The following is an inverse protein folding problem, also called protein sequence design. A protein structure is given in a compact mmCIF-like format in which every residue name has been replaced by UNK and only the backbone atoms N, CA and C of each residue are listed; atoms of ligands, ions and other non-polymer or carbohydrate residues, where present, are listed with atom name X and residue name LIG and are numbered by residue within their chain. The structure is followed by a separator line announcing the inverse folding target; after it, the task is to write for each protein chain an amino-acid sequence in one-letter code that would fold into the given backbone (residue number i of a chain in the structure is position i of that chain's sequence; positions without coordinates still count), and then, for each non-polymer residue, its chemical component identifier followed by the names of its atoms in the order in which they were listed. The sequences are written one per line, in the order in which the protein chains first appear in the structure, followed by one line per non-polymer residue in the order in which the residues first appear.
data_IF_336560101425
#
_entry.id   IF_336560101425
#
_cell.length_a   1.000
_cell.length_b   1.000
_cell.length_c   1.000
_cell.angle_alpha   90.00
_cell.angle_beta   90.00
_cell.angle_gamma   90.00
#
_symmetry.space_group_name_H-M   'P 1'
#
loop_
_entity.id
_entity.type
_entity.pdbx_description
1 polymer ?
#
# COMPACT_ATOMS: atom_id res chain seq x y z
N UNK A 1 -1.84 -11.52 23.50
CA UNK A 1 -3.31 -12.74 23.52
C UNK A 1 -4.62 -11.73 23.49
N UNK A 2 -5.73 -12.41 22.78
CA UNK A 2 -6.65 -12.19 23.10
C UNK A 2 -7.64 -13.27 23.59
N UNK A 3 -8.73 -12.22 24.05
CA UNK A 3 -9.67 -13.54 25.10
C UNK A 3 -11.01 -13.42 24.29
N UNK A 4 -12.03 -14.58 23.78
CA UNK A 4 -12.63 -14.69 23.44
C UNK A 4 -13.50 -15.34 24.53
N UNK A 5 -15.06 -14.53 24.30
CA UNK A 5 -16.30 -15.37 25.06
C UNK A 5 -17.58 -15.48 23.79
N UNK A 6 -17.50 -16.86 24.16
CA UNK A 6 -18.73 -17.27 22.68
C UNK A 6 -19.91 -17.67 24.07
N UNK A 7 -20.80 -16.86 23.01
CA UNK A 7 -22.23 -16.67 23.85
C UNK A 7 -23.66 -17.64 23.14
N UNK A 8 -23.96 -18.48 23.34
CA UNK A 8 -25.09 -19.20 23.49
C UNK A 8 -26.66 -18.27 23.74
N UNK A 9 -27.64 -17.94 22.66
CA UNK A 9 -28.61 -17.02 23.80
C UNK A 9 -28.43 -16.27 24.40
N UNK A 10 -27.26 -15.37 24.56
CA UNK A 10 -26.66 -14.20 24.91
C UNK A 10 -26.09 -14.58 26.41
N UNK A 11 -26.01 -16.00 27.16
CA UNK A 11 -25.12 -16.83 28.23
C UNK A 11 -23.93 -17.39 27.43
N UNK A 12 -22.66 -16.74 28.36
CA UNK A 12 -21.44 -17.29 27.73
C UNK A 12 -21.38 -18.80 28.37
N UNK A 13 -20.89 -19.51 26.99
CA UNK A 13 -20.74 -20.98 27.19
C UNK A 13 -19.48 -21.48 27.17
N UNK A 14 -18.85 -20.23 26.56
CA UNK A 14 -17.19 -20.77 26.41
C UNK A 14 -16.24 -19.81 26.64
N UNK A 15 -15.20 -19.31 27.11
CA UNK A 15 -14.16 -18.34 27.67
C UNK A 15 -12.70 -19.57 27.05
N UNK A 16 -12.23 -18.48 25.83
CA UNK A 16 -10.90 -18.96 25.02
C UNK A 16 -9.50 -17.72 24.87
N UNK A 17 -8.97 -18.04 25.05
CA UNK A 17 -7.87 -17.34 25.78
C UNK A 17 -6.83 -17.73 24.64
N UNK A 18 -6.40 -16.89 23.42
CA UNK A 18 -5.45 -17.26 22.47
C UNK A 18 -4.34 -16.18 22.37
N UNK A 19 -3.04 -17.21 22.27
CA UNK A 19 -1.92 -16.05 22.24
C UNK A 19 -1.07 -16.76 21.20
N UNK A 20 -0.78 -15.35 20.50
CA UNK A 20 -0.26 -15.75 18.92
C UNK A 20 1.51 -14.87 19.61
N UNK A 21 2.19 -15.61 19.05
CA UNK A 21 3.90 -14.68 18.87
C UNK A 21 4.21 -15.01 17.44
N UNK A 22 4.71 -13.51 16.50
CA UNK A 22 5.16 -13.95 15.38
C UNK A 22 6.79 -13.18 15.44
N UNK A 23 7.66 -13.79 14.76
CA UNK A 23 8.86 -13.43 14.27
C UNK A 23 9.24 -13.72 13.07
N UNK A 24 9.89 -12.70 12.59
CA UNK A 24 10.70 -12.87 11.18
C UNK A 24 11.51 -11.65 10.83
N UNK A 25 12.41 -11.82 10.50
CA UNK A 25 13.58 -11.07 10.00
C UNK A 25 13.58 -10.87 7.90
N UNK A 26 13.43 -10.18 7.50
CA UNK A 26 13.27 -10.00 5.96
C UNK A 26 14.86 -9.27 5.45
N UNK A 27 15.25 -9.87 4.21
CA UNK A 27 16.50 -9.01 4.26
C UNK A 27 16.37 -8.85 2.38
N UNK A 28 16.53 -7.78 2.11
CA UNK A 28 16.60 -7.11 0.54
C UNK A 28 17.80 -6.64 0.26
N UNK A 29 18.12 -7.34 -1.05
CA UNK A 29 19.46 -7.00 -1.74
C UNK A 29 19.12 -6.50 -3.13
N UNK A 30 19.32 -5.39 -3.44
CA UNK A 30 19.47 -5.06 -4.77
C UNK A 30 20.83 -4.62 -5.45
N UNK A 31 21.50 -4.76 -6.55
CA UNK A 31 21.98 -4.46 -7.31
C UNK A 31 21.55 -3.67 -8.92
N UNK A 32 21.78 -2.75 -9.23
CA UNK A 32 21.65 -1.84 -10.32
C UNK A 32 22.85 -1.42 -11.17
N UNK A 33 22.79 -1.88 -12.12
CA UNK A 33 23.80 -1.30 -13.14
C UNK A 33 23.05 -0.34 -14.22
N UNK A 34 23.34 0.56 -14.33
CA UNK A 34 22.90 2.06 -15.08
C UNK A 34 24.06 2.56 -15.75
N UNK A 35 23.84 2.62 -17.50
CA UNK A 35 24.47 3.36 -18.28
C UNK A 35 23.45 4.80 -18.85
N UNK A 36 24.13 6.10 -18.52
CA UNK A 36 23.45 7.05 -19.09
C UNK A 36 24.34 7.58 -19.93
N UNK A 37 23.52 7.89 -21.24
CA UNK A 37 24.45 8.33 -22.03
C UNK A 37 24.05 9.80 -22.68
N UNK A 38 25.00 10.73 -23.43
CA UNK A 38 25.03 12.09 -23.59
C UNK A 38 23.72 12.20 -24.83
N UNK A 39 23.75 11.11 -25.70
CA UNK A 39 22.91 11.29 -26.51
C UNK A 39 20.99 10.93 -26.00
N UNK A 40 20.62 10.75 -24.69
CA UNK A 40 19.59 10.57 -23.88
C UNK A 40 19.73 9.30 -24.06
N UNK A 41 20.20 8.06 -24.44
CA UNK A 41 20.17 7.00 -24.80
C UNK A 41 20.60 6.50 -22.91
N UNK A 42 19.57 5.53 -22.10
CA UNK A 42 19.82 4.67 -20.75
C UNK A 42 19.57 3.91 -20.76
N UNK A 43 20.26 2.58 -20.36
CA UNK A 43 20.28 1.46 -20.23
C UNK A 43 20.52 1.05 -19.10
N UNK A 44 20.01 -0.30 -18.75
CA UNK A 44 20.35 -0.80 -17.16
C UNK A 44 19.87 -2.19 -17.40
N UNK A 45 20.40 -3.19 -15.93
CA UNK A 45 19.75 -3.84 -15.38
C UNK A 45 19.44 -4.15 -13.84
N UNK A 46 18.53 -4.70 -13.56
CA UNK A 46 18.86 -4.63 -11.86
C UNK A 46 18.34 -5.73 -11.75
N UNK A 47 19.06 -6.41 -10.62
CA UNK A 47 18.78 -7.81 -9.72
C UNK A 47 18.39 -7.25 -8.42
N UNK A 48 17.67 -7.81 -7.84
CA UNK A 48 16.80 -8.12 -6.62
C UNK A 48 17.03 -9.22 -5.89
N UNK A 49 17.32 -9.53 -4.50
CA UNK A 49 16.94 -10.84 -3.67
C UNK A 49 16.42 -10.71 -2.71
N UNK A 50 15.31 -10.92 -2.41
CA UNK A 50 14.44 -10.62 -1.31
C UNK A 50 14.13 -12.43 -0.30
N UNK A 51 14.21 -12.43 0.72
CA UNK A 51 14.64 -14.04 1.94
C UNK A 51 13.73 -13.15 2.85
N UNK A 52 12.48 -13.85 3.30
CA UNK A 52 11.74 -13.91 4.36
C UNK A 52 12.02 -14.71 5.62
N UNK A 53 12.24 -15.24 6.37
CA UNK A 53 11.98 -16.75 7.11
C UNK A 53 11.25 -15.71 8.00
N UNK A 54 9.78 -16.75 8.73
CA UNK A 54 9.20 -15.86 9.89
C UNK A 54 8.29 -17.35 10.82
N UNK A 55 8.48 -17.03 11.21
CA UNK A 55 8.02 -18.34 12.70
C UNK A 55 6.83 -17.59 13.45
N UNK A 56 6.20 -18.47 13.69
CA UNK A 56 4.52 -18.13 14.50
C UNK A 56 4.17 -19.26 15.87
N UNK A 57 3.63 -19.17 16.35
CA UNK A 57 3.67 -20.15 17.46
C UNK A 57 2.27 -19.52 18.00
N UNK A 58 0.86 -20.76 17.79
CA UNK A 58 -0.59 -19.99 17.99
C UNK A 58 -0.53 -21.21 18.87
N UNK A 59 -1.12 -20.35 20.80
CA UNK A 59 -1.83 -21.11 21.58
C UNK A 59 -2.90 -21.42 21.85
N UNK A 60 -4.02 -22.10 22.05
CA UNK A 60 -5.56 -21.42 22.75
C UNK A 60 -5.55 -22.79 23.11
N UNK A 61 -6.37 -22.00 24.15
CA UNK A 61 -7.00 -22.48 25.81
C UNK A 61 -8.38 -21.94 26.28
N UNK A 62 -9.16 -23.05 26.50
CA UNK A 62 -10.23 -22.92 27.64
C UNK A 62 -9.93 -23.69 28.42
N UNK A 63 -10.63 -22.65 29.43
CA UNK A 63 -10.67 -22.81 30.91
C UNK A 63 -9.26 -23.31 31.58
N UNK A 64 -8.29 -22.75 31.09
CA UNK A 64 -6.89 -23.09 31.40
C UNK A 64 -6.18 -24.92 30.83
N UNK A 65 -7.46 -25.40 29.87
CA UNK A 65 -7.22 -26.34 28.99
C UNK A 65 -6.51 -25.84 27.87
N UNK A 66 -5.31 -26.70 27.50
CA UNK A 66 -4.61 -26.17 26.38
C UNK A 66 -5.73 -26.93 25.09
N UNK A 67 -6.11 -26.59 24.04
CA UNK A 67 -7.07 -26.79 22.93
C UNK A 67 -6.39 -26.90 21.86
N UNK A 68 -5.74 -26.22 21.26
CA UNK A 68 -4.41 -25.75 20.34
C UNK A 68 -3.05 -25.41 20.61
N UNK A 69 -2.18 -26.21 20.17
CA UNK A 69 -0.74 -25.88 20.33
C UNK A 69 -0.13 -25.66 19.63
N UNK A 70 0.34 -24.80 18.36
CA UNK A 70 1.23 -24.88 17.05
C UNK A 70 2.26 -24.41 16.98
N UNK A 71 2.88 -24.67 15.79
CA UNK A 71 4.27 -23.84 15.73
C UNK A 71 3.48 -23.86 13.93
N UNK A 72 4.19 -22.60 13.33
CA UNK A 72 4.54 -22.47 11.39
C UNK A 72 5.77 -21.85 11.58
N UNK A 73 6.61 -22.61 10.52
CA UNK A 73 7.67 -22.12 9.69
C UNK A 73 7.18 -21.75 8.18
N UNK A 74 7.54 -20.66 8.49
CA UNK A 74 7.17 -19.94 7.08
C UNK A 74 8.28 -19.29 6.03
N UNK A 75 8.50 -19.84 5.06
CA UNK A 75 9.84 -18.68 4.13
C UNK A 75 9.14 -17.91 2.47
N UNK A 76 10.10 -16.97 2.47
CA UNK A 76 9.44 -16.87 1.01
C UNK A 76 10.55 -15.88 0.69
N UNK A 77 11.36 -17.16 -0.47
CA UNK A 77 12.65 -16.17 -1.66
C UNK A 77 12.27 -15.98 -2.76
N UNK A 78 12.50 -14.70 -2.92
CA UNK A 78 12.34 -13.84 -4.38
C UNK A 78 13.65 -13.60 -4.88
N UNK A 79 13.50 -14.01 -6.16
CA UNK A 79 14.58 -13.22 -6.95
C UNK A 79 14.21 -12.81 -8.34
N UNK A 80 13.91 -11.63 -8.97
CA UNK A 80 13.94 -10.49 -9.74
C UNK A 80 14.81 -10.33 -10.32
N UNK A 81 14.99 -9.84 -12.02
CA UNK A 81 16.00 -9.58 -12.77
C UNK A 81 15.28 -8.77 -13.94
N UNK A 82 15.38 -7.66 -14.01
CA UNK A 82 14.83 -6.94 -15.19
C UNK A 82 16.26 -6.09 -16.04
N UNK A 83 16.21 -6.17 -17.00
CA UNK A 83 16.22 -5.08 -18.29
C UNK A 83 15.64 -4.14 -18.94
N UNK A 84 16.16 -3.05 -19.39
CA UNK A 84 15.71 -1.73 -19.64
C UNK A 84 16.61 -1.21 -20.77
N UNK A 85 15.65 -0.25 -21.97
CA UNK A 85 16.20 0.61 -22.44
C UNK A 85 15.49 1.38 -22.80
N UNK A 86 15.68 2.68 -22.52
CA UNK A 86 15.25 3.96 -22.90
C UNK A 86 15.87 5.08 -23.83
N UNK A 87 15.20 5.65 -24.33
CA UNK A 87 15.79 6.69 -25.22
C UNK A 87 14.67 8.27 -25.05
N UNK A 88 15.26 9.31 -25.08
CA UNK A 88 14.75 10.54 -24.81
C UNK A 88 15.36 11.65 -26.01
N UNK A 89 14.62 12.31 -27.12
CA UNK A 89 15.24 12.96 -27.68
C UNK A 89 13.89 14.40 -28.27
N UNK A 90 15.02 15.64 -27.61
CA UNK A 90 13.85 17.16 -28.28
C UNK A 90 14.64 17.05 -29.83
N UNK A 91 13.33 17.32 -30.36
CA UNK A 91 13.97 18.10 -31.81
C UNK A 91 13.83 19.35 -31.78
N UNK A 92 14.51 20.35 -32.42
CA UNK A 92 14.35 21.96 -33.04
C UNK A 92 12.79 22.56 -32.88
N UNK A 93 11.41 21.99 -33.11
CA UNK A 93 10.98 22.28 -33.41
C UNK A 93 9.91 22.55 -31.98
N UNK A 94 10.45 21.51 -31.18
CA UNK A 94 9.98 21.88 -29.67
C UNK A 94 9.15 20.50 -29.44
N UNK A 95 9.28 19.11 -30.66
CA UNK A 95 8.60 18.03 -30.10
C UNK A 95 9.97 17.06 -28.66
N UNK A 96 9.18 16.42 -27.72
CA UNK A 96 10.00 15.61 -27.03
C UNK A 96 9.56 14.09 -27.24
N UNK A 97 10.29 13.08 -27.38
CA UNK A 97 9.84 11.48 -28.03
C UNK A 97 11.12 11.43 -26.23
N UNK A 98 9.85 10.55 -25.70
CA UNK A 98 10.61 9.37 -24.36
C UNK A 98 9.33 8.03 -25.02
N UNK A 99 10.70 6.97 -25.25
CA UNK A 99 10.48 5.79 -25.68
C UNK A 99 11.16 4.64 -25.13
N UNK A 100 10.55 3.78 -25.03
CA UNK A 100 11.59 2.81 -24.12
C UNK A 100 11.02 0.81 -24.81
N UNK A 101 11.87 0.34 -24.15
CA UNK A 101 11.57 -1.52 -24.16
C UNK A 101 11.62 -2.09 -22.33
N UNK A 102 11.01 -2.96 -21.70
CA UNK A 102 11.34 -3.18 -20.56
C UNK A 102 11.46 -4.46 -20.77
N UNK A 103 12.18 -5.42 -20.15
CA UNK A 103 11.79 -6.85 -19.90
C UNK A 103 12.13 -7.30 -18.32
N UNK A 104 11.23 -8.10 -17.51
CA UNK A 104 11.32 -8.68 -16.68
C UNK A 104 11.15 -10.27 -16.31
N UNK A 105 11.98 -10.95 -15.00
CA UNK A 105 11.16 -11.97 -14.86
C UNK A 105 11.95 -12.28 -13.50
N UNK A 106 10.60 -12.57 -12.51
CA UNK A 106 10.68 -12.86 -10.94
C UNK A 106 10.58 -14.48 -10.91
N UNK A 107 11.11 -14.73 -9.88
CA UNK A 107 10.68 -16.27 -9.24
C UNK A 107 10.92 -15.86 -7.58
N UNK A 108 9.21 -16.42 -7.61
CA UNK A 108 8.72 -16.39 -5.96
C UNK A 108 8.51 -17.60 -5.58
N UNK A 109 9.62 -18.37 -4.06
CA UNK A 109 9.15 -19.63 -3.68
C UNK A 109 8.63 -19.45 -2.62
N UNK A 110 7.43 -20.00 -1.62
CA UNK A 110 7.19 -19.97 -0.81
C UNK A 110 6.52 -20.96 -0.25
N UNK A 111 7.40 -21.55 1.19
CA UNK A 111 7.87 -22.51 1.85
C UNK A 111 6.26 -22.47 3.34
N UNK A 112 5.88 -23.15 3.55
CA UNK A 112 4.95 -23.73 4.86
C UNK A 112 4.51 -24.50 5.10
N UNK A 113 5.13 -24.72 6.87
CA UNK A 113 5.19 -26.28 7.63
C UNK A 113 4.40 -25.60 8.98
N UNK A 114 3.42 -26.47 9.59
CA UNK A 114 2.55 -26.54 10.38
C UNK A 114 2.87 -27.55 11.58
N UNK A 115 3.20 -27.82 12.97
CA UNK A 115 3.55 -28.49 13.59
C UNK A 115 2.60 -28.42 14.70
N UNK A 116 2.11 -29.20 15.00
CA UNK A 116 0.99 -29.54 16.32
C UNK A 116 1.54 -30.03 17.39
N UNK A 117 1.31 -29.76 18.48
CA UNK A 117 1.80 -30.47 19.58
C UNK A 117 1.13 -31.70 20.10
N UNK A 118 0.89 -32.73 20.17
CA UNK A 118 0.09 -33.71 20.69
C UNK A 118 0.32 -34.12 21.86
N UNK A 119 0.67 -33.44 22.74
CA UNK A 119 1.38 -33.72 24.58
C UNK A 119 2.87 -34.57 24.28
N UNK A 120 3.26 -35.27 23.32
CA UNK A 120 4.60 -35.54 23.56
C UNK A 120 5.74 -35.07 22.52
N UNK A 121 5.51 -33.51 22.52
CA UNK A 121 6.33 -32.36 21.26
C UNK A 121 5.24 -32.38 20.39
N UNK A 122 6.50 -31.70 19.21
CA UNK A 122 5.44 -30.89 18.17
C UNK A 122 5.90 -31.84 16.87
N UNK A 123 4.68 -32.23 16.56
CA UNK A 123 4.43 -33.34 15.30
C UNK A 123 4.26 -32.56 13.35
N UNK A 124 4.89 -32.88 12.69
CA UNK A 124 4.15 -31.73 11.71
C UNK A 124 3.20 -32.80 10.97
N UNK A 125 2.22 -31.60 10.46
CA UNK A 125 1.13 -31.69 9.42
C UNK A 125 1.61 -32.16 8.22
N UNK A 126 2.14 -33.52 7.94
CA UNK A 126 2.42 -32.85 6.44
C UNK A 126 1.68 -33.16 5.48
N UNK A 127 -0.09 -33.01 5.30
CA UNK A 127 -0.99 -32.73 4.59
C UNK A 127 -1.47 -31.01 4.49
N UNK A 128 -0.92 -30.63 5.43
CA UNK A 128 -0.69 -28.98 5.76
C UNK A 128 0.59 -28.26 5.32
N UNK A 129 1.43 -29.19 4.57
CA UNK A 129 2.91 -28.54 4.18
C UNK A 129 2.18 -28.10 2.59
N UNK A 130 2.81 -26.84 2.72
CA UNK A 130 2.91 -25.88 1.41
C UNK A 130 4.20 -25.38 0.67
N UNK A 131 4.35 -25.99 -0.27
CA UNK A 131 5.11 -25.68 -0.98
C UNK A 131 5.11 -25.28 -2.65
N UNK A 132 5.24 -23.93 -2.61
CA UNK A 132 4.49 -23.16 -3.81
C UNK A 132 5.44 -22.61 -4.49
N UNK A 133 5.18 -21.91 -5.52
CA UNK A 133 6.54 -21.37 -6.72
C UNK A 133 5.50 -20.79 -7.91
N UNK A 134 5.54 -19.41 -7.42
CA UNK A 134 5.42 -18.67 -8.76
C UNK A 134 6.30 -17.39 -10.00
N UNK A 135 6.21 -18.46 -11.22
CA UNK A 135 7.03 -17.21 -12.24
C UNK A 135 6.89 -16.87 -12.94
N UNK A 136 7.31 -15.07 -12.98
CA UNK A 136 6.64 -14.15 -13.85
C UNK A 136 7.42 -14.02 -15.19
N UNK A 137 7.00 -13.56 -15.72
CA UNK A 137 7.77 -12.99 -17.12
C UNK A 137 6.49 -11.52 -17.29
N UNK A 138 7.48 -10.49 -17.55
CA UNK A 138 6.47 -9.13 -18.31
C UNK A 138 7.70 -8.76 -19.21
N UNK A 139 7.09 -8.05 -20.08
CA UNK A 139 7.72 -7.27 -21.01
C UNK A 139 7.06 -5.56 -21.71
N UNK A 140 7.09 -4.51 -21.58
CA UNK A 140 6.58 -3.78 -22.14
C UNK A 140 7.24 -2.94 -23.03
N UNK A 141 6.91 -2.01 -23.94
CA UNK A 141 7.04 -0.89 -24.66
C UNK A 141 6.47 0.29 -24.24
N UNK A 142 7.13 1.78 -24.26
CA UNK A 142 6.30 2.41 -24.36
C UNK A 142 6.50 3.77 -25.48
N UNK A 143 6.03 4.58 -25.80
CA UNK A 143 5.80 5.96 -26.24
C UNK A 143 4.92 7.54 -25.60
N UNK A 144 5.91 7.89 -25.20
CA UNK A 144 5.51 8.97 -24.86
C UNK A 144 5.73 10.55 -25.75
N UNK A 145 4.64 11.40 -25.74
CA UNK A 145 5.30 12.63 -26.63
C UNK A 145 4.62 13.68 -25.89
N UNK A 146 5.26 14.96 -25.98
CA UNK A 146 5.34 15.95 -25.52
C UNK A 146 5.61 17.16 -26.30
N UNK A 147 5.36 18.45 -25.97
CA UNK A 147 4.92 19.47 -26.77
C UNK A 147 4.61 20.99 -26.10
N UNK A 148 5.06 22.01 -26.19
CA UNK A 148 4.62 23.13 -25.69
C UNK A 148 4.42 23.73 -26.58
N UNK A 149 2.75 24.32 -26.78
CA UNK A 149 2.31 25.24 -28.09
C UNK A 149 2.48 26.14 -27.29
N UNK A 150 3.24 27.31 -27.67
CA UNK A 150 3.48 28.82 -27.26
C UNK A 150 3.93 28.82 -25.93
N UNK A 151 3.67 29.84 -25.45
CA UNK A 151 3.77 30.08 -24.00
C UNK A 151 2.43 29.51 -22.80
N UNK A 152 1.63 29.49 -23.80
CA UNK A 152 0.35 28.86 -22.59
C UNK A 152 -0.29 27.59 -22.67
N UNK A 153 0.08 26.65 -23.50
CA UNK A 153 -0.58 25.39 -23.65
C UNK A 153 0.70 24.35 -23.85
N UNK A 154 0.83 23.56 -22.78
CA UNK A 154 1.60 22.35 -22.69
C UNK A 154 0.74 20.67 -23.05
N UNK A 155 1.13 19.95 -23.83
CA UNK A 155 0.62 18.58 -23.62
C UNK A 155 1.45 17.63 -23.73
N UNK A 156 1.40 16.25 -22.92
CA UNK A 156 1.73 15.02 -23.16
C UNK A 156 1.26 14.54 -23.16
N UNK A 157 1.04 13.13 -23.59
CA UNK A 157 0.82 11.68 -24.09
C UNK A 157 1.05 10.90 -23.92
N UNK A 158 1.00 9.78 -23.29
CA UNK A 158 2.11 8.42 -23.53
C UNK A 158 1.18 7.40 -23.58
N UNK A 159 1.74 5.97 -24.23
CA UNK A 159 1.06 4.65 -24.54
C UNK A 159 1.89 3.67 -23.87
N UNK A 160 2.01 2.66 -22.86
CA UNK A 160 2.57 1.89 -22.52
C UNK A 160 1.69 0.82 -22.98
N UNK A 161 2.25 -0.46 -23.59
CA UNK A 161 2.03 -1.86 -23.63
C UNK A 161 2.49 -3.14 -23.68
N UNK A 162 1.84 -3.83 -22.17
CA UNK A 162 2.29 -4.40 -21.37
C UNK A 162 2.21 -6.02 -21.44
N UNK A 163 3.11 -6.87 -21.84
CA UNK A 163 2.39 -8.73 -21.62
C UNK A 163 2.88 -8.62 -20.63
N UNK A 164 2.34 -9.48 -19.86
CA UNK A 164 2.34 -10.62 -18.72
C UNK A 164 2.08 -11.51 -18.08
N UNK A 165 3.09 -12.44 -17.77
CA UNK A 165 2.35 -13.84 -17.78
C UNK A 165 2.64 -14.59 -15.97
N UNK A 166 2.17 -15.04 -15.65
CA UNK A 166 2.42 -15.71 -14.33
C UNK A 166 1.98 -16.81 -13.97
N UNK A 167 3.10 -17.91 -14.35
CA UNK A 167 2.70 -19.49 -13.91
C UNK A 167 3.36 -19.53 -12.60
N UNK A 168 2.17 -20.64 -11.61
CA UNK A 168 2.05 -20.76 -10.54
C UNK A 168 2.47 -22.61 -10.47
N UNK A 169 2.97 -23.19 -9.04
CA UNK A 169 3.16 -24.34 -9.23
C UNK A 169 2.97 -24.08 -7.76
N UNK A 170 1.56 -25.56 -7.08
CA UNK A 170 1.65 -25.91 -5.68
C UNK A 170 1.88 -26.87 -5.48
N UNK A 171 2.67 -27.82 -4.50
CA UNK A 171 2.54 -28.61 -4.22
C UNK A 171 3.03 -29.98 -5.76
N UNK A 172 3.52 -29.46 -6.71
CA UNK A 172 3.61 -30.46 -7.91
C UNK A 172 2.52 -29.92 -8.99
N UNK A 173 1.83 -29.53 -8.92
CA UNK A 173 0.37 -29.07 -10.13
C UNK A 173 0.88 -27.71 -10.45
N UNK A 174 0.44 -27.57 -11.52
CA UNK A 174 0.72 -26.25 -12.67
C UNK A 174 0.05 -25.77 -12.63
N UNK A 175 -0.62 -24.05 -12.82
CA UNK A 175 -1.28 -23.91 -13.25
C UNK A 175 -1.19 -22.19 -13.75
N UNK A 176 -1.93 -21.40 -14.32
CA UNK A 176 -1.14 -20.31 -15.06
C UNK A 176 -2.12 -19.42 -14.19
N UNK A 177 -2.18 -18.29 -13.47
CA UNK A 177 -2.96 -17.32 -13.01
C UNK A 177 -3.08 -16.34 -13.73
N UNK A 178 -2.30 -15.66 -14.49
CA UNK A 178 -2.41 -14.29 -15.34
C UNK A 178 -1.66 -14.58 -16.93
N UNK A 179 -2.34 -14.25 -17.94
CA UNK A 179 -1.26 -14.47 -19.22
C UNK A 179 -2.36 -13.47 -19.93
N UNK A 180 -1.80 -12.11 -20.12
CA UNK A 180 -3.14 -11.47 -21.06
C UNK A 180 -1.58 -10.17 -21.43
N UNK A 181 -2.62 -9.18 -22.42
CA UNK A 181 -2.02 -7.61 -22.53
C UNK A 181 -2.74 -6.92 -21.91
N UNK A 182 -1.77 -5.79 -21.77
CA UNK A 182 -2.64 -4.16 -21.40
C UNK A 182 -2.09 -3.27 -21.60
N UNK A 183 -3.02 -2.48 -22.32
CA UNK A 183 -2.44 -0.91 -22.45
C UNK A 183 -3.00 -0.07 -21.57
N UNK A 184 -1.53 0.59 -21.41
CA UNK A 184 -1.69 1.74 -20.49
C UNK A 184 -2.00 3.30 -21.11
N UNK A 185 -3.20 3.90 -21.05
CA UNK A 185 -2.90 5.38 -22.26
C UNK A 185 -2.76 6.48 -20.81
N UNK A 186 -1.79 6.94 -20.72
CA UNK A 186 -2.21 8.69 -20.21
C UNK A 186 -1.60 9.80 -20.51
N UNK A 187 -2.26 11.08 -20.04
CA UNK A 187 -2.26 12.19 -21.25
C UNK A 187 -1.96 13.19 -19.53
N UNK A 188 -1.40 14.30 -19.69
CA UNK A 188 -1.19 15.57 -19.33
C UNK A 188 -1.82 16.90 -20.31
N UNK A 189 -2.70 17.20 -19.84
CA UNK A 189 -3.03 18.72 -20.62
C UNK A 189 -2.95 20.26 -19.77
N UNK A 190 -2.03 20.94 -19.94
CA UNK A 190 -2.10 22.02 -19.10
C UNK A 190 -2.33 23.41 -19.82
N UNK A 191 -3.03 24.27 -19.20
CA UNK A 191 -3.23 25.24 -20.08
C UNK A 191 -2.65 27.07 -18.86
N UNK A 192 -1.96 27.74 -19.37
CA UNK A 192 -1.37 28.92 -18.39
C UNK A 192 -2.53 29.71 -18.80
N UNK A 193 -3.15 30.58 -18.09
CA UNK A 193 -3.80 31.38 -18.99
C UNK A 193 -3.16 32.97 -18.63
N UNK A 194 -2.49 32.91 -17.51
CA UNK A 194 -1.08 34.17 -17.21
C UNK A 194 -1.05 33.69 -16.13
N UNK A 195 0.58 33.76 -15.30
CA UNK A 195 1.55 33.51 -14.89
C UNK A 195 0.50 33.00 -13.17
N UNK A 196 -0.41 33.79 -13.11
CA UNK A 196 -1.06 33.66 -11.71
C UNK A 196 -2.46 32.65 -11.88
N UNK A 197 -2.61 31.85 -13.10
CA UNK A 197 -4.29 30.90 -13.55
C UNK A 197 -3.27 29.97 -14.25
N UNK A 198 -3.31 28.82 -13.92
CA UNK A 198 -2.65 27.52 -14.19
C UNK A 198 -3.89 26.34 -14.28
N UNK A 199 -4.40 25.86 -15.32
CA UNK A 199 -5.59 24.89 -15.43
C UNK A 199 -4.47 23.77 -16.02
N UNK A 200 -4.74 22.19 -15.27
CA UNK A 200 -3.61 21.01 -15.72
C UNK A 200 -5.69 20.00 -15.86
N UNK A 201 -5.22 19.17 -16.44
CA UNK A 201 -5.97 17.55 -16.67
C UNK A 201 -5.03 17.21 -16.80
N UNK A 202 -5.07 16.19 -16.10
CA UNK A 202 -4.18 14.87 -16.11
C UNK A 202 -4.78 13.32 -15.92
N UNK A 203 -4.92 12.56 -16.89
CA UNK A 203 -5.43 11.63 -17.24
C UNK A 203 -4.40 10.11 -17.23
N UNK A 204 -4.51 9.13 -16.23
CA UNK A 204 -3.50 8.31 -15.92
C UNK A 204 -4.49 6.87 -16.14
N UNK A 205 -3.74 5.91 -16.38
CA UNK A 205 -4.35 4.70 -16.18
C UNK A 205 -3.00 3.91 -15.63
N UNK A 206 -3.31 2.53 -14.49
CA UNK A 206 -2.34 1.98 -14.07
C UNK A 206 -2.94 0.27 -13.56
N UNK A 207 -1.89 -0.49 -13.36
CA UNK A 207 -2.04 -2.68 -13.27
C UNK A 207 -1.67 -2.71 -11.45
N UNK A 208 -2.26 -3.25 -10.81
CA UNK A 208 -2.01 -3.76 -9.24
C UNK A 208 -2.01 -5.03 -9.30
N UNK A 209 -1.27 -5.51 -9.50
CA UNK A 209 -0.89 -7.27 -9.20
C UNK A 209 -1.41 -8.14 -7.62
N UNK A 210 -1.68 -8.95 -7.16
CA UNK A 210 -1.92 -9.17 -5.93
C UNK A 210 -0.43 -9.52 -5.11
N UNK A 211 -0.28 -9.52 -4.17
CA UNK A 211 1.02 -10.21 -3.51
C UNK A 211 1.24 -11.40 -3.76
N UNK A 212 2.26 -12.18 -3.65
CA UNK A 212 2.50 -13.46 -3.55
C UNK A 212 2.08 -14.28 -2.42
N UNK A 213 1.86 -13.56 -1.50
CA UNK A 213 1.04 -14.16 -0.10
C UNK A 213 -0.41 -14.34 -0.76
N UNK A 214 -1.31 -13.47 -0.89
CA UNK A 214 -2.62 -13.12 -1.22
C UNK A 214 -2.99 -14.65 -2.43
N UNK A 215 -2.06 -14.67 -3.31
CA UNK A 215 -2.48 -15.75 -4.27
C UNK A 215 -2.02 -17.25 -3.93
N UNK A 216 -1.15 -17.48 -2.87
CA UNK A 216 -1.01 -18.71 -2.19
C UNK A 216 -2.24 -19.58 -1.11
N UNK A 217 -2.83 -20.33 -1.90
CA UNK A 217 -3.75 -21.58 -1.19
C UNK A 217 -2.93 -21.93 0.11
N UNK A 218 -3.06 -21.38 1.03
CA UNK A 218 -2.64 -21.34 2.68
C UNK A 218 -3.53 -20.52 3.42
N UNK A 219 -3.85 -21.33 4.79
CA UNK A 219 -4.57 -20.93 5.74
C UNK A 219 -3.60 -20.84 6.80
N UNK A 220 -3.78 -19.54 7.20
CA UNK A 220 -3.25 -18.78 8.52
C UNK A 220 -3.97 -18.65 9.50
N UNK A 221 -4.03 -19.22 10.91
CA UNK A 221 -4.68 -19.51 11.94
C UNK A 221 -4.51 -17.84 12.40
N UNK A 222 -5.05 -16.92 12.84
CA UNK A 222 -5.42 -16.01 13.42
C UNK A 222 -5.25 -16.27 15.11
N UNK A 223 -6.63 -16.75 15.41
CA UNK A 223 -6.90 -17.35 16.68
C UNK A 223 -8.07 -18.58 16.37
N UNK A 224 -8.27 -19.14 17.46
CA UNK A 224 -9.71 -20.32 17.32
C UNK A 224 -10.78 -20.15 16.37
N UNK A 225 -11.19 -18.82 16.61
CA UNK A 225 -12.13 -18.63 15.52
C UNK A 225 -12.07 -18.00 14.09
N UNK A 226 -10.79 -17.78 13.81
CA UNK A 226 -10.50 -16.67 12.90
C UNK A 226 -9.29 -17.35 12.12
N UNK A 227 -9.01 -16.90 10.76
CA UNK A 227 -8.36 -17.88 9.79
C UNK A 227 -8.26 -16.88 9.05
N UNK A 228 -6.82 -16.89 8.13
CA UNK A 228 -6.80 -15.87 7.09
C UNK A 228 -6.15 -17.06 5.80
N UNK A 229 -6.99 -16.78 4.38
CA UNK A 229 -7.13 -17.25 3.19
C UNK A 229 -6.08 -16.71 2.18
N UNK A 230 -5.89 -17.84 1.94
CA UNK A 230 -5.17 -16.88 0.15
C UNK A 230 -6.02 -17.29 -0.87
N UNK A 231 -6.22 -16.79 -1.76
CA UNK A 231 -6.98 -17.07 -3.10
C UNK A 231 -6.32 -17.11 -4.42
N UNK A 232 -6.19 -18.44 -4.65
CA UNK A 232 -5.20 -18.13 -6.06
C UNK A 232 -6.18 -17.81 -7.42
N UNK A 233 -7.35 -17.24 -7.46
CA UNK A 233 -8.31 -17.12 -8.17
C UNK A 233 -8.09 -15.68 -8.31
N UNK A 234 -7.75 -14.57 -7.85
CA UNK A 234 -7.48 -13.33 -7.50
C UNK A 234 -6.82 -12.75 -8.72
N UNK A 235 -7.62 -12.45 -9.29
CA UNK A 235 -7.44 -10.90 -10.44
C UNK A 235 -6.41 -9.59 -10.42
N UNK A 236 -5.32 -9.34 -10.99
CA UNK A 236 -5.00 -8.15 -10.46
C UNK A 236 -6.29 -6.95 -11.25
N UNK A 237 -6.21 -5.85 -10.65
CA UNK A 237 -7.18 -4.99 -10.84
C UNK A 237 -6.44 -3.47 -11.79
N UNK A 238 -7.27 -3.24 -12.69
CA UNK A 238 -6.62 -1.54 -13.31
C UNK A 238 -6.92 -0.55 -12.80
N UNK A 239 -6.92 0.76 -12.44
CA UNK A 239 -7.33 1.74 -12.32
C UNK A 239 -7.21 3.08 -13.41
N UNK A 240 -8.21 3.52 -13.18
CA UNK A 240 -8.62 4.87 -14.32
C UNK A 240 -8.54 6.21 -13.61
N UNK A 241 -7.72 7.39 -13.43
CA UNK A 241 -7.50 8.35 -13.02
C UNK A 241 -7.77 9.22 -13.64
N UNK A 242 -8.38 10.06 -13.33
CA UNK A 242 -8.72 11.73 -13.87
C UNK A 242 -8.77 12.73 -12.90
N UNK A 243 -7.82 13.96 -13.14
CA UNK A 243 -7.66 15.18 -12.17
C UNK A 243 -7.77 16.11 -12.98
N UNK A 244 -8.67 17.13 -12.27
CA UNK A 244 -8.37 18.66 -13.08
C UNK A 244 -8.08 19.28 -11.71
N UNK A 245 -7.11 20.27 -12.49
CA UNK A 245 -6.50 21.05 -11.06
C UNK A 245 -6.35 22.04 -11.75
N UNK A 246 -6.38 22.94 -11.17
CA UNK A 246 -6.44 24.60 -10.96
C UNK A 246 -5.46 25.58 -9.96
N UNK A 247 -4.28 25.87 -10.34
CA UNK A 247 -3.33 26.61 -9.40
C UNK A 247 -3.75 28.19 -9.60
N UNK A 248 -4.46 28.84 -8.45
CA UNK A 248 -4.02 30.21 -8.39
C UNK A 248 -2.58 31.09 -7.71
N UNK A 249 -2.15 31.67 -8.16
CA UNK A 249 -1.12 32.22 -8.09
C UNK A 249 0.26 31.45 -7.65
N UNK A 250 0.61 30.97 -8.30
CA UNK A 250 1.27 29.65 -8.17
C UNK A 250 1.24 28.97 -6.51
N UNK A 251 0.38 29.18 -6.04
CA UNK A 251 0.22 28.96 -4.47
C UNK A 251 -1.18 28.32 -4.09
N UNK A 252 -2.30 28.50 -4.76
CA UNK A 252 -3.26 27.96 -3.90
C UNK A 252 -3.79 26.62 -4.67
N UNK A 253 -4.09 25.72 -4.69
CA UNK A 253 -4.59 24.26 -5.34
C UNK A 253 -5.96 24.35 -5.58
N UNK A 254 -6.77 24.14 -6.43
CA UNK A 254 -7.93 23.49 -6.04
C UNK A 254 -8.18 21.89 -7.18
N UNK A 255 -8.40 21.23 -6.77
CA UNK A 255 -8.27 20.01 -7.24
C UNK A 255 -10.27 19.34 -7.61
N UNK A 256 -10.71 18.85 -8.85
CA UNK A 256 -11.22 17.43 -8.74
C UNK A 256 -10.60 16.53 -9.43
N UNK A 257 -11.02 15.28 -8.97
CA UNK A 257 -10.23 13.76 -9.32
C UNK A 257 -11.73 12.60 -9.38
N UNK A 258 -11.57 11.73 -10.21
CA UNK A 258 -12.40 10.60 -9.71
C UNK A 258 -11.60 9.37 -10.35
N UNK A 259 -11.33 8.63 -9.94
CA UNK A 259 -10.56 7.03 -9.68
C UNK A 259 -11.80 6.30 -9.77
N UNK A 260 -11.72 5.50 -10.98
CA UNK A 260 -12.47 3.98 -11.25
C UNK A 260 -11.49 2.90 -11.41
N UNK A 261 -11.66 2.16 -10.65
CA UNK A 261 -11.12 0.53 -10.15
C UNK A 261 -11.81 -0.67 -10.34
N UNK A 262 -12.30 -1.04 -11.62
CA UNK A 262 -12.81 -2.24 -11.98
C UNK A 262 -12.03 -3.65 -11.20
N UNK A 263 -12.44 -4.44 -11.26
CA UNK A 263 -12.02 -5.80 -10.24
C UNK A 263 -11.09 -5.26 -9.14
N UNK A 264 -11.95 -4.30 -8.48
CA UNK A 264 -10.53 -4.21 -7.28
C UNK A 264 -10.79 -5.11 -6.03
N UNK A 265 -9.75 -5.16 -5.51
CA UNK A 265 -9.85 -6.63 -4.38
C UNK A 265 -9.62 -5.93 -3.05
N UNK A 266 -9.62 -6.87 -2.38
CA UNK A 266 -9.80 -6.39 -0.66
C UNK A 266 -9.89 -7.42 -0.17
N UNK A 267 -9.63 -7.35 1.11
CA UNK A 267 -9.45 -8.29 2.42
C UNK A 267 -10.69 -8.41 2.72
N UNK A 268 -11.75 -9.51 2.48
CA UNK A 268 -12.84 -8.85 3.13
C UNK A 268 -12.90 -10.39 4.65
N UNK A 269 -13.73 -10.25 5.25
CA UNK A 269 -14.20 -11.08 6.20
C UNK A 269 -15.83 -11.69 6.11
N UNK A 270 -16.49 -13.42 6.03
CA UNK A 270 -17.15 -13.98 6.29
C UNK A 270 -17.33 -14.64 7.39
N UNK A 271 -18.55 -14.98 7.96
CA UNK A 271 -18.86 -15.31 9.22
C UNK A 271 -19.04 -16.74 8.60
N UNK A 272 -18.59 -17.94 8.89
CA UNK A 272 -19.09 -19.29 8.66
C UNK A 272 -20.24 -19.56 9.73
N UNK A 273 -21.33 -19.60 8.95
CA UNK A 273 -22.62 -20.01 9.59
C UNK A 273 -22.90 -21.28 10.18
N UNK A 274 -22.11 -22.23 9.99
CA UNK A 274 -22.36 -23.38 10.06
C UNK A 274 -21.11 -23.82 10.82
N UNK A 275 -20.29 -23.18 10.81
CA UNK A 275 -19.11 -23.13 11.91
C UNK A 275 -18.46 -21.75 12.42
N UNK A 276 -18.74 -21.56 13.81
CA UNK A 276 -17.80 -20.69 14.55
C UNK A 276 -16.94 -19.69 13.72
N UNK A 277 -16.13 -19.58 13.07
CA UNK A 277 -15.33 -19.07 11.92
C UNK A 277 -15.67 -18.26 11.24
N UNK A 278 -14.90 -17.31 11.49
CA UNK A 278 -14.61 -15.87 10.64
C UNK A 278 -13.18 -16.05 9.85
N UNK A 279 -13.44 -16.16 8.31
CA UNK A 279 -12.67 -16.23 7.09
C UNK A 279 -12.38 -14.97 6.49
N UNK A 280 -10.83 -14.47 6.35
CA UNK A 280 -10.55 -13.73 5.90
C UNK A 280 -9.94 -14.21 4.33
N UNK A 281 -10.66 -12.95 3.45
CA UNK A 281 -9.83 -13.63 2.03
C UNK A 281 -9.95 -12.46 1.29
N UNK A 282 -9.05 -12.47 0.56
CA UNK A 282 -9.03 -11.46 -0.56
C UNK A 282 -9.86 -11.56 -1.63
N UNK A 283 -10.84 -10.71 -1.87
CA UNK A 283 -11.81 -10.89 -3.08
C UNK A 283 -11.25 -10.28 -3.79
N UNK A 284 -11.82 -10.18 -5.79
CA UNK A 284 -12.29 -9.41 -6.13
C UNK A 284 -13.81 -8.65 -5.93
N UNK A 285 -13.58 -7.26 -5.72
CA UNK A 285 -14.79 -6.63 -5.95
C UNK A 285 -15.27 -6.22 -7.54
N UNK A 286 -16.42 -5.69 -7.58
CA UNK A 286 -17.54 -5.38 -9.07
C UNK A 286 -16.95 -4.37 -9.77
N UNK A 287 -16.24 -3.24 -8.30
CA UNK A 287 -15.54 -2.00 -8.75
C UNK A 287 -15.51 -1.17 -7.28
N UNK A 288 -14.34 -0.48 -7.52
CA UNK A 288 -14.46 0.56 -6.47
C UNK A 288 -14.32 1.95 -7.54
N UNK A 289 -15.29 3.19 -6.76
CA UNK A 289 -15.18 4.43 -7.47
C UNK A 289 -15.44 5.43 -6.45
N UNK A 290 -14.51 6.56 -6.54
CA UNK A 290 -13.86 7.45 -5.59
C UNK A 290 -14.14 8.86 -6.62
N UNK A 291 -14.79 9.63 -6.25
CA UNK A 291 -14.45 11.13 -6.69
C UNK A 291 -14.95 11.88 -5.79
N UNK A 292 -14.27 13.52 -6.03
CA UNK A 292 -14.36 14.12 -4.71
C UNK A 292 -13.50 15.35 -5.63
N UNK A 293 -13.33 16.66 -4.08
CA UNK A 293 -12.71 17.66 -4.76
C UNK A 293 -11.91 17.91 -3.74
N UNK A 294 -10.68 19.04 -3.95
CA UNK A 294 -9.92 19.52 -2.65
C UNK A 294 -9.28 20.30 -2.98
N UNK A 295 -9.06 21.40 -1.83
CA UNK A 295 -8.18 22.46 -1.89
C UNK A 295 -7.02 22.48 -1.14
N UNK A 296 -5.76 23.04 -1.40
CA UNK A 296 -4.66 23.14 -0.84
C UNK A 296 -4.17 24.28 -0.55
N UNK A 297 -3.99 24.70 0.57
CA UNK A 297 -3.61 26.46 1.10
C UNK A 297 -2.65 26.40 1.86
N UNK A 298 -1.21 26.77 1.08
CA UNK A 298 -0.01 26.87 1.85
C UNK A 298 -0.20 28.21 2.85
N UNK A 299 -0.16 28.85 3.88
CA UNK A 299 0.26 30.48 4.34
C UNK A 299 1.48 30.25 5.13
N UNK A 300 1.78 31.44 5.41
CA UNK A 300 2.84 31.63 6.16
C UNK A 300 2.76 33.35 7.14
N UNK A 301 3.49 32.86 8.05
CA UNK A 301 3.31 33.98 9.13
C UNK A 301 4.47 34.46 9.65
N UNK A 302 4.91 35.76 8.98
CA UNK A 302 6.39 35.81 9.68
C UNK A 302 7.13 34.97 8.44
N UNK A 303 8.56 34.79 9.29
CA UNK A 303 9.46 33.93 9.33
C UNK A 303 9.43 32.70 10.34
N UNK A 304 8.44 32.89 11.13
CA UNK A 304 7.97 32.12 12.58
C UNK A 304 7.70 30.86 11.94
N UNK A 305 6.51 31.03 11.21
CA UNK A 305 5.70 29.93 11.02
C UNK A 305 5.09 29.52 9.56
N UNK A 306 5.23 28.15 8.82
CA UNK A 306 5.04 28.18 7.52
C UNK A 306 4.00 27.41 7.99
N UNK A 307 2.79 27.01 7.35
CA UNK A 307 1.82 25.97 7.45
C UNK A 307 1.09 25.96 5.79
N UNK A 308 0.71 24.60 5.57
CA UNK A 308 -0.07 23.87 4.25
C UNK A 308 -1.41 23.82 5.12
N UNK A 309 -2.49 23.89 4.33
CA UNK A 309 -4.16 23.71 4.89
C UNK A 309 -4.26 22.40 3.90
N UNK A 310 -4.84 21.43 4.04
CA UNK A 310 -5.40 20.50 2.65
C UNK A 310 -7.13 20.27 3.25
N UNK A 311 -7.80 20.44 2.73
CA UNK A 311 -9.21 19.99 3.08
C UNK A 311 -9.80 19.51 1.88
N UNK A 312 -10.31 18.22 1.83
CA UNK A 312 -11.06 17.31 0.71
C UNK A 312 -12.37 16.95 1.20
N UNK A 313 -12.92 16.58 0.26
CA UNK A 313 -14.50 15.87 0.17
C UNK A 313 -14.49 15.18 -1.18
N UNK A 314 -14.73 13.53 -1.00
CA UNK A 314 -14.91 12.72 -1.65
C UNK A 314 -16.36 11.67 -1.26
N UNK A 315 -16.71 10.99 -2.41
CA UNK A 315 -17.84 9.98 -2.26
C UNK A 315 -16.83 8.48 -3.00
N UNK A 316 -17.10 8.03 -1.89
CA UNK A 316 -16.56 6.15 -2.31
C UNK A 316 -17.41 5.36 -2.49
N UNK A 317 -17.74 4.93 -3.80
CA UNK A 317 -18.67 3.41 -3.91
C UNK A 317 -17.58 2.09 -3.97
N UNK A 318 -18.20 1.36 -3.35
CA UNK A 318 -17.50 -0.44 -3.54
C UNK A 318 -18.67 -0.97 -3.92
N UNK A 319 -19.00 -2.37 -4.66
CA UNK A 319 -19.61 -3.12 -5.15
C UNK A 319 -19.34 -4.50 -5.28
N UNK A 320 -20.04 -5.55 -4.75
CA UNK A 320 -19.60 -6.81 -4.89
C UNK A 320 -21.26 -7.38 -4.90
N UNK A 321 -21.21 -8.34 -6.02
CA UNK A 321 -22.51 -9.01 -5.84
C UNK A 321 -22.40 -10.24 -5.50
N UNK A 322 -21.05 -11.26 -5.59
CA UNK A 322 -21.23 -12.11 -5.34
C UNK A 322 -20.53 -12.60 -4.44
N UNK A 323 -20.52 -12.69 -2.70
CA UNK A 323 -19.19 -13.33 -2.61
C UNK A 323 -19.89 -14.27 -1.23
N UNK A 324 -19.69 -15.65 -1.66
CA UNK A 324 -20.29 -16.50 -0.52
C UNK A 324 -21.69 -16.36 -1.47
N UNK A 325 -22.82 -15.78 0.03
CA UNK A 325 -24.15 -15.49 0.47
C UNK A 325 -24.30 -13.79 0.36
N UNK A 326 -23.37 -13.32 0.36
CA UNK A 326 -23.29 -11.81 0.36
C UNK A 326 -23.22 -11.01 -0.68
N UNK A 327 -23.57 -10.25 -0.92
CA UNK A 327 -23.60 -9.28 -1.95
C UNK A 327 -23.89 -7.16 -1.62
N UNK A 328 -23.12 -6.63 -1.56
CA UNK A 328 -22.97 -5.26 -0.96
C UNK A 328 -23.07 -4.33 -2.42
N UNK A 329 -23.27 -3.16 -1.95
CA UNK A 329 -23.56 -1.60 -2.56
C UNK A 329 -23.03 -0.67 -1.69
N UNK A 330 -21.82 -0.53 -1.06
CA UNK A 330 -21.38 0.31 0.04
C UNK A 330 -21.15 2.00 -0.83
N UNK A 331 -21.75 2.37 0.02
CA UNK A 331 -21.15 4.37 -0.14
C UNK A 331 -21.30 5.18 0.86
N UNK A 332 -20.33 6.12 0.86
CA UNK A 332 -19.98 6.87 1.73
C UNK A 332 -19.55 8.15 1.51
N UNK A 333 -20.00 9.53 1.88
CA UNK A 333 -19.08 11.04 1.46
C UNK A 333 -18.49 11.17 3.01
N UNK A 334 -16.91 10.95 2.76
CA UNK A 334 -15.49 11.20 3.92
C UNK A 334 -15.08 12.78 3.54
N UNK A 335 -14.91 13.04 4.71
CA UNK A 335 -14.46 14.25 4.83
C UNK A 335 -12.90 13.99 4.90
N UNK A 336 -11.42 15.29 4.70
CA UNK A 336 -10.60 14.81 5.34
C UNK A 336 -9.88 16.11 5.08
N UNK A 337 -9.38 16.33 6.49
CA UNK A 337 -8.67 17.93 7.21
C UNK A 337 -7.33 17.59 7.41
N UNK A 338 -6.40 18.38 6.36
CA UNK A 338 -4.91 17.89 7.20
C UNK A 338 -4.28 18.98 7.46
N UNK A 339 -3.32 19.61 8.24
CA UNK A 339 -2.64 20.73 8.42
C UNK A 339 -1.22 20.10 8.53
N UNK A 340 -0.33 20.56 7.89
CA UNK A 340 1.50 20.54 8.14
C UNK A 340 1.75 21.82 8.72
N UNK A 341 2.41 22.35 10.02
CA UNK A 341 3.27 23.31 10.32
C UNK A 341 4.80 22.94 10.80
N UNK A 342 5.24 23.95 10.17
CA UNK A 342 6.52 24.07 10.43
C UNK A 342 7.01 25.67 11.23
N UNK A 343 7.36 25.77 12.94
CA UNK A 343 7.61 27.18 13.42
C UNK A 343 9.35 26.80 13.87
N UNK A 344 9.59 27.54 13.28
CA UNK A 344 10.79 28.34 13.28
C UNK A 344 11.26 28.83 14.91
N UNK A 345 11.66 27.92 15.74
CA UNK A 345 12.17 28.21 17.26
C UNK A 345 12.88 29.62 17.03
N UNK A 346 14.64 28.80 16.06
CA UNK A 346 15.61 29.74 16.44
C UNK A 346 16.05 29.61 15.01
N UNK A 347 16.45 31.31 14.41
CA UNK A 347 17.27 31.13 13.12
C UNK A 347 18.55 31.27 13.33
N UNK A 348 19.05 31.45 14.28
CA UNK A 348 20.44 31.57 15.03
C UNK A 348 21.42 30.49 15.33
N UNK A 349 22.25 29.77 15.32
CA UNK A 349 22.93 28.91 15.18
C UNK A 349 23.00 28.62 17.17
N UNK A 350 22.39 27.70 17.20
CA UNK A 350 21.49 26.29 16.57
C UNK A 350 20.24 26.86 15.87
N UNK A 351 20.08 26.81 14.96
CA UNK A 351 19.07 26.70 14.18
C UNK A 351 17.78 25.34 15.18
N UNK A 352 16.88 25.29 15.36
CA UNK A 352 15.77 24.86 15.59
C UNK A 352 14.46 25.09 15.06
N UNK A 353 13.66 23.89 14.86
CA UNK A 353 12.25 23.73 14.45
C UNK A 353 11.75 22.72 14.91
N UNK A 354 10.69 23.52 15.23
CA UNK A 354 9.33 22.57 15.73
C UNK A 354 8.74 22.01 14.54
N UNK A 355 7.61 20.96 14.28
CA UNK A 355 6.89 20.40 13.35
C UNK A 355 5.64 20.09 13.83
N UNK A 356 4.46 20.30 13.60
CA UNK A 356 3.38 19.80 14.58
C UNK A 356 2.50 19.36 12.91
N UNK A 357 1.99 18.63 13.03
CA UNK A 357 1.19 17.71 11.45
C UNK A 357 0.08 16.89 12.33
N UNK A 358 -1.12 17.10 11.77
CA UNK A 358 -2.61 16.86 11.84
C UNK A 358 -3.13 16.32 11.04
N UNK A 359 -4.33 14.99 10.75
CA UNK A 359 -5.07 15.06 9.76
C UNK A 359 -6.38 14.21 10.67
N UNK A 360 -7.30 14.36 10.20
CA UNK A 360 -8.48 13.92 10.69
C UNK A 360 -9.58 13.31 9.55
N UNK A 361 -10.06 12.62 9.47
CA UNK A 361 -10.79 11.20 8.42
C UNK A 361 -12.23 11.45 8.85
N UNK A 362 -13.35 11.98 8.33
CA UNK A 362 -14.78 11.78 9.31
C UNK A 362 -15.56 10.27 9.26
N UNK A 363 -14.66 9.47 8.18
CA UNK A 363 -14.89 7.82 7.83
C UNK A 363 -15.19 7.36 7.22
N UNK A 364 -15.26 6.12 6.44
CA UNK A 364 -14.84 5.90 5.10
C UNK A 364 -15.55 4.11 5.30
N UNK A 365 -15.44 3.86 4.01
CA UNK A 365 -15.71 2.51 4.21
C UNK A 365 -14.60 1.80 3.21
N UNK A 366 -14.63 0.63 3.77
CA UNK A 366 -13.61 -0.45 2.77
C UNK A 366 -14.43 -1.89 2.35
N UNK A 367 -14.48 -2.06 1.80
CA UNK A 367 -15.24 -3.67 1.42
C UNK A 367 -16.89 -3.67 1.86
N UNK A 368 -17.00 -4.40 3.19
CA UNK A 368 -18.35 -4.43 3.98
C UNK A 368 -17.83 -4.01 5.01
N UNK A 369 -16.97 -3.24 5.64
CA UNK A 369 -16.77 -2.11 6.67
C UNK A 369 -17.16 -0.71 6.52
N UNK A 370 -17.94 -0.78 7.64
CA UNK A 370 -18.13 0.59 7.91
C UNK A 370 -17.11 1.06 8.73
N UNK A 371 -16.25 2.21 8.31
CA UNK A 371 -15.19 2.99 9.03
C UNK A 371 -15.59 4.04 9.64
N UNK A 372 -15.12 4.31 11.29
CA UNK A 372 -15.29 5.54 12.02
C UNK A 372 -14.51 6.84 11.47
N UNK A 373 -14.70 7.41 12.48
CA UNK A 373 -13.48 8.34 12.26
C UNK A 373 -12.36 8.07 12.57
N UNK A 374 -11.18 8.65 12.01
CA UNK A 374 -9.75 8.51 12.42
C UNK A 374 -8.97 9.95 12.63
N UNK A 375 -7.94 9.88 13.67
CA UNK A 375 -7.55 11.37 13.03
C UNK A 375 -5.67 11.03 13.74
N UNK A 376 -4.43 11.59 13.67
CA UNK A 376 -3.29 11.83 13.91
C UNK A 376 -2.78 12.54 14.37
N UNK A 377 -2.00 12.90 15.71
CA UNK A 377 -1.22 14.56 15.81
C UNK A 377 0.25 14.04 15.73
N UNK A 378 1.26 14.06 14.52
CA UNK A 378 2.49 13.59 15.09
C UNK A 378 3.76 15.72 15.30
N UNK A 379 4.41 15.32 15.72
CA UNK A 379 5.28 16.43 16.26
C UNK A 379 6.77 15.86 15.68
N UNK A 380 7.67 16.96 15.13
CA UNK A 380 9.46 16.85 15.54
C UNK A 380 10.01 17.65 15.81
N UNK A 381 10.99 18.10 16.68
CA UNK A 381 11.66 19.08 17.05
C UNK A 381 13.48 18.87 16.19
N UNK A 382 13.61 19.47 15.13
CA UNK A 382 14.55 19.42 14.60
C UNK A 382 15.74 19.99 14.75
N UNK A 383 16.52 20.08 15.61
CA UNK A 383 17.93 20.84 15.82
C UNK A 383 19.20 20.76 14.58
N UNK A 384 19.45 21.76 13.96
CA UNK A 384 20.88 21.56 13.18
C UNK A 384 21.84 22.83 14.11
N UNK A 385 23.22 22.30 13.71
CA UNK A 385 24.29 22.25 14.16
C UNK A 385 25.33 22.23 13.35
N UNK A 386 26.51 22.26 14.23
CA UNK A 386 28.15 22.11 13.05
C UNK A 386 27.70 22.51 11.74
N UNK A 387 27.80 23.87 11.39
CA UNK A 387 27.11 24.65 10.38
C UNK A 387 26.41 23.54 8.97
N UNK A 388 25.27 23.34 9.75
CA UNK A 388 24.63 22.28 8.89
C UNK A 388 24.71 21.36 8.97
N UNK A 389 25.98 21.02 9.65
CA UNK A 389 26.11 19.33 9.07
C UNK A 389 25.56 18.63 10.00
N UNK A 390 24.98 18.76 10.92
CA UNK A 390 24.70 17.84 11.83
C UNK A 390 23.24 18.08 11.89
N UNK A 391 22.40 17.32 12.17
CA UNK A 391 20.86 17.20 12.34
C UNK A 391 20.40 16.34 13.17
N UNK A 392 19.82 16.23 14.32
CA UNK A 392 19.06 15.69 15.77
C UNK A 392 17.76 16.11 15.53
N UNK A 393 17.12 14.98 15.45
CA UNK A 393 15.55 15.25 15.23
C UNK A 393 14.75 14.11 16.28
N UNK A 394 14.23 14.62 16.75
CA UNK A 394 13.15 14.13 18.01
C UNK A 394 11.87 13.86 17.20
N UNK A 395 11.46 12.42 17.17
CA UNK A 395 10.37 12.87 16.27
C UNK A 395 9.01 11.51 17.33
N UNK A 396 7.73 12.46 17.09
CA UNK A 396 6.45 11.42 18.17
C UNK A 396 5.46 11.32 17.10
N UNK A 397 4.90 10.09 16.80
CA UNK A 397 4.29 9.70 16.12
C UNK A 397 2.63 9.14 16.89
N UNK A 398 1.90 9.94 16.03
CA UNK A 398 0.54 9.57 17.15
C UNK A 398 0.47 9.19 18.31
N UNK A 399 0.43 10.88 18.51
CA UNK A 399 0.37 11.15 19.61
C UNK A 399 -0.68 10.77 20.92
N UNK A 400 -1.85 10.56 20.41
CA UNK A 400 -2.90 10.19 20.58
C UNK A 400 -3.18 8.86 20.54
N UNK A 401 -2.78 7.98 20.20
CA UNK A 401 -3.13 6.63 19.83
C UNK A 401 -4.39 7.00 18.61
N UNK A 402 -4.81 7.35 17.68
CA UNK A 402 -5.54 7.77 17.24
C UNK A 402 -5.56 7.43 15.62
N UNK A 403 -4.45 7.36 14.91
CA UNK A 403 -4.61 6.98 13.21
C UNK A 403 -4.77 5.37 12.97
N UNK A 404 -5.87 4.95 13.71
CA UNK A 404 -6.65 3.45 13.68
C UNK A 404 -8.25 4.30 13.49
N UNK A 405 -9.40 3.51 12.53
CA UNK A 405 -10.04 4.29 12.55
C UNK A 405 -11.33 3.89 14.03
N UNK A 406 -12.18 4.93 14.44
CA UNK A 406 -12.69 4.23 15.81
C UNK A 406 -13.33 3.37 16.13
N UNK A 407 -14.02 2.99 15.18
CA UNK A 407 -15.01 1.87 14.59
C UNK A 407 -14.67 1.25 13.22
N UNK A 408 -14.87 -0.12 13.75
CA UNK A 408 -14.93 -0.70 12.02
C UNK A 408 -15.86 -1.93 12.40
N UNK A 409 -17.14 -1.80 11.66
CA UNK A 409 -18.33 -2.57 11.61
C UNK A 409 -18.58 -2.80 10.39
N UNK A 410 -19.39 -4.32 10.70
CA UNK A 410 -20.37 -5.09 9.46
C UNK A 410 -21.74 -5.36 10.17
N UNK A 411 -22.28 -4.69 9.37
CA UNK A 411 -23.92 -4.85 9.95
C UNK A 411 -24.72 -5.15 8.18
N UNK A 412 -24.61 -5.95 7.42
CA UNK A 412 -25.06 -6.07 6.40
C UNK A 412 -25.11 -7.84 6.22
N UNK A 413 -26.60 -8.00 5.16
CA UNK A 413 -26.29 -9.19 4.48
C UNK A 413 -26.05 -10.37 5.80
N UNK A 414 -26.75 -10.49 6.56
CA UNK A 414 -26.58 -11.39 8.04
C UNK A 414 -26.00 -11.00 8.61
N UNK A 415 -24.33 -10.96 8.24
CA UNK A 415 -23.00 -10.48 8.93
C UNK A 415 -23.35 -9.31 9.91
N UNK A 416 -22.49 -9.36 11.79
CA UNK A 416 -22.43 -8.65 12.16
C UNK A 416 -21.07 -9.06 12.66
N UNK A 417 -20.50 -7.19 12.43
CA UNK A 417 -19.09 -7.66 13.83
C UNK A 417 -18.73 -6.00 13.93
N UNK A 418 -18.41 -6.04 15.23
CA UNK A 418 -17.70 -4.79 15.69
C UNK A 418 -17.11 -4.74 16.50
N UNK A 419 -15.72 -3.91 15.61
CA UNK A 419 -14.44 -3.91 16.61
C UNK A 419 -13.99 -2.00 16.70
N UNK A 420 -13.78 -2.10 17.89
CA UNK A 420 -13.67 -0.43 18.63
C UNK A 420 -12.27 -0.71 19.26
N UNK A 421 -11.66 0.26 19.57
CA UNK A 421 -10.40 0.64 20.40
C UNK A 421 -9.22 -0.09 19.98
N UNK A 422 -9.32 0.00 18.43
CA UNK A 422 -8.14 -0.47 18.39
C UNK A 422 -7.08 0.63 18.67
N UNK A 423 -5.82 -0.46 18.92
CA UNK A 423 -4.95 0.37 19.42
C UNK A 423 -4.05 0.57 18.55
N UNK A 424 -3.52 1.59 18.00
CA UNK A 424 -1.78 2.05 17.13
C UNK A 424 -1.22 2.42 18.01
N UNK A 425 0.19 2.29 17.72
CA UNK A 425 1.39 2.55 19.27
C UNK A 425 1.88 3.92 18.32
N UNK A 426 2.13 4.47 19.83
CA UNK A 426 2.38 5.84 19.64
C UNK A 426 4.81 5.46 19.33
N UNK A 427 4.94 5.79 18.73
CA UNK A 427 6.23 5.74 18.25
C UNK A 427 7.23 7.16 18.42
N UNK A 428 7.99 6.95 19.50
CA UNK A 428 9.15 8.15 19.61
C UNK A 428 10.69 7.49 18.57
N UNK A 429 10.91 8.10 17.99
CA UNK A 429 12.27 8.29 17.42
C UNK A 429 13.17 9.20 17.66
N UNK A 430 14.61 9.25 17.26
CA UNK A 430 15.58 10.03 17.89
C UNK A 430 16.63 9.25 16.60
N UNK A 431 16.80 10.38 15.38
CA UNK A 431 17.53 10.47 14.59
C UNK A 431 18.69 11.63 14.66
N UNK A 432 19.76 10.98 14.19
CA UNK A 432 21.04 11.62 14.14
C UNK A 432 21.47 11.40 12.75
N UNK A 433 21.51 12.93 11.86
CA UNK A 433 22.04 12.83 10.77
C UNK A 433 23.58 13.73 10.22
N UNK A 434 24.41 13.08 10.14
CA UNK A 434 25.92 13.73 9.39
C UNK A 434 26.28 14.21 8.42
N UNK A 435 26.23 15.30 7.81
CA UNK A 435 26.63 15.05 5.97
C UNK A 435 28.34 15.02 6.03
N UNK A 436 28.95 14.12 5.38
CA UNK A 436 29.73 14.11 4.77
C UNK A 436 30.40 14.45 4.07
N UNK A 437 31.32 16.11 3.45
CA UNK A 437 31.55 16.08 2.32
C UNK A 437 30.54 16.64 1.40
N UNK A 438 30.81 17.38 0.20
CA UNK A 438 29.95 17.67 -1.16
C UNK A 438 29.51 16.76 -1.83
N UNK A 439 28.99 15.23 -0.98
CA UNK A 439 28.64 14.80 -2.51
C UNK A 439 27.22 15.01 -3.06
N UNK A 440 27.35 14.71 -3.88
CA UNK A 440 25.69 15.19 -4.49
C UNK A 440 25.10 13.65 -5.07
N UNK A 441 23.85 13.27 -3.39
CA UNK A 441 23.65 12.23 -3.79
C UNK A 441 22.53 12.03 -5.05
N UNK A 442 22.86 10.97 -6.27
CA UNK A 442 22.34 10.64 -7.70
C UNK A 442 20.97 9.87 -6.41
N UNK A 443 19.44 10.54 -7.27
CA UNK A 443 19.07 9.45 -7.15
C UNK A 443 18.41 8.68 -8.14
N UNK A 444 18.58 7.38 -7.64
CA UNK A 444 17.97 6.11 -8.01
C UNK A 444 16.67 5.88 -7.57
N UNK A 445 16.23 5.01 -8.32
CA UNK A 445 14.56 4.49 -8.76
C UNK A 445 14.66 3.75 -7.47
N UNK A 446 13.73 3.68 -6.86
CA UNK A 446 13.43 2.63 -5.47
C UNK A 446 12.81 0.87 -6.32
N UNK A 447 13.39 -0.12 -5.61
CA UNK A 447 13.01 -1.29 -6.29
C UNK A 447 11.63 -1.26 -5.85
N UNK A 448 10.65 -1.48 -6.20
CA UNK A 448 9.51 -1.79 -6.06
C UNK A 448 9.45 -3.27 -5.51
N UNK A 449 9.29 -3.45 -4.30
CA UNK A 449 9.02 -4.63 -3.27
C UNK A 449 7.30 -4.43 -2.76
N UNK A 450 6.66 -3.89 -3.31
CA UNK A 450 5.38 -3.64 -3.21
C UNK A 450 4.58 -4.83 -2.88
N UNK A 451 4.81 -5.97 -4.07
CA UNK A 451 4.10 -7.59 -3.65
C UNK A 451 4.98 -8.50 -3.29
N UNK A 452 6.11 -7.95 -2.44
CA UNK A 452 6.78 -8.71 -1.17
C UNK A 452 6.87 -8.87 0.35
N UNK A 453 6.60 -10.28 0.92
CA UNK A 453 5.90 -10.48 2.26
C UNK A 453 4.54 -10.47 2.21
N UNK A 454 4.33 -10.83 3.61
CA UNK A 454 2.94 -10.50 3.99
C UNK A 454 2.15 -9.62 3.64
N UNK A 455 1.01 -9.05 3.81
CA UNK A 455 -0.34 -8.24 3.49
C UNK A 455 -0.16 -8.51 4.70
N UNK A 456 0.16 -7.46 5.56
CA UNK A 456 -0.75 -6.73 7.16
C UNK A 456 -1.90 -6.22 6.73
#
# INVERSE_FOLDING_TARGET
ATTFLVLESGQPVEERLSRTYIEGNSALHNVRIQYDGNSGLMAGADFTRYHSPGFQTFVDQSHETTVTDMQNNSKQDISQGALFINHSHTFETGWALNYGVHGGFTSSKTYIDYLYNKGNGYEPALDELENNRQKEYSGNAFLEVSKDFGSHFSATASLKVEYFKSDYTSNGMKSTLWNDWTLFPNATLSYTVNPMHIIQLDISSDKTYPSYWDVTPQESPINSYSVILGNPSLKPYRSYSGQLIYILKQKYTILAFCDYVPDYFAQLPYQNTSELKNVFRYENMDYQLQFGVGVIVPFRVGEFWNSQVTLSGQRMQEKLDHFHDLSFHNEKYTGQFKMDNTFTLSKSRPNLKLDLNGYFVTGAVQGIYDLGHLYDVSSALKWQFADDRATLILKCNNIFRSNMPHTMEINQSGQYSRLWKLDDQRCVTVSFVWKFGGYKKKQHEAVDASRFGKSM
#
